data_IF_070624073765
#
_entry.id   IF_070624073765
#
_cell.length_a   1.000
_cell.length_b   1.000
_cell.length_c   1.000
_cell.angle_alpha   90.00
_cell.angle_beta   90.00
_cell.angle_gamma   90.00
#
_symmetry.space_group_name_H-M   'P 1'
#
loop_
_entity.id
_entity.type
_entity.pdbx_description
1 polymer ?
#
# COMPACT_ATOMS: atom_id res chain seq x y z
N UNK A 1 17.04 -32.72 12.01
CA UNK A 1 17.80 -32.26 10.92
C UNK A 1 17.16 -31.41 10.10
N UNK A 2 16.04 -31.80 9.74
CA UNK A 2 15.25 -30.76 9.11
C UNK A 2 15.05 -29.10 9.17
N UNK A 3 15.64 -28.61 10.70
CA UNK A 3 15.89 -27.37 11.07
C UNK A 3 17.06 -27.26 10.62
N UNK A 4 18.45 -27.35 10.96
CA UNK A 4 19.35 -26.99 10.90
C UNK A 4 19.51 -27.36 9.08
N UNK A 5 19.11 -27.68 8.45
CA UNK A 5 18.80 -28.00 6.89
C UNK A 5 18.29 -26.75 6.42
N UNK A 6 17.25 -26.67 7.09
CA UNK A 6 16.75 -25.47 6.64
C UNK A 6 16.99 -24.04 6.56
N UNK A 7 17.91 -24.01 8.14
CA UNK A 7 18.55 -22.84 8.31
C UNK A 7 19.69 -23.14 7.66
N UNK A 8 20.75 -24.09 7.38
CA UNK A 8 21.63 -24.15 6.30
C UNK A 8 21.25 -23.90 4.78
N UNK A 9 20.30 -24.20 4.43
CA UNK A 9 19.79 -23.90 3.15
C UNK A 9 19.15 -22.11 3.12
N UNK A 10 19.24 -21.61 4.35
CA UNK A 10 18.51 -20.04 4.52
C UNK A 10 19.87 -19.24 4.75
N UNK A 11 20.99 -19.78 5.21
CA UNK A 11 22.12 -19.19 5.53
C UNK A 11 22.08 -18.42 4.80
N UNK A 12 22.09 -16.86 4.31
CA UNK A 12 22.38 -15.89 3.54
C UNK A 12 23.78 -16.07 3.53
N UNK A 13 24.44 -15.96 2.39
CA UNK A 13 25.64 -16.17 2.03
C UNK A 13 25.75 -14.45 1.77
N UNK A 14 27.30 -14.10 3.46
CA UNK A 14 27.67 -12.89 2.81
C UNK A 14 27.83 -12.34 1.50
N UNK A 15 27.47 -11.43 1.17
CA UNK A 15 27.34 -11.04 -0.15
C UNK A 15 28.73 -11.25 -0.53
N UNK A 16 29.14 -12.06 -1.83
CA UNK A 16 30.29 -12.31 -1.52
C UNK A 16 31.34 -11.59 -2.34
N UNK A 17 32.68 -11.17 -2.24
CA UNK A 17 32.98 -10.06 -3.51
C UNK A 17 33.00 -10.60 -4.66
N UNK A 18 32.44 -9.18 -5.50
CA UNK A 18 31.90 -9.65 -7.06
C UNK A 18 30.70 -10.40 -7.78
N UNK A 19 29.73 -10.24 -6.45
CA UNK A 19 28.24 -10.39 -7.00
C UNK A 19 27.55 -9.75 -7.67
N UNK A 20 26.86 -10.11 -8.90
CA UNK A 20 26.57 -8.98 -9.72
C UNK A 20 25.68 -8.07 -9.37
N UNK A 21 24.55 -6.65 -9.55
CA UNK A 21 24.07 -5.69 -9.05
C UNK A 21 22.64 -6.93 -9.14
N UNK A 22 21.96 -6.54 -8.49
CA UNK A 22 20.60 -7.35 -8.17
C UNK A 22 19.33 -7.19 -9.11
N UNK A 23 18.60 -7.32 -10.26
CA UNK A 23 17.96 -6.94 -10.53
C UNK A 23 16.85 -5.90 -9.81
N UNK A 24 16.22 -6.60 -8.59
CA UNK A 24 15.74 -5.66 -7.60
C UNK A 24 15.58 -6.06 -6.22
N UNK A 25 15.70 -4.88 -5.73
CA UNK A 25 15.87 -4.83 -4.41
C UNK A 25 14.51 -4.34 -3.51
N UNK A 26 13.52 -5.25 -2.38
CA UNK A 26 12.54 -5.11 -2.18
C UNK A 26 12.99 -4.91 -0.79
N UNK A 27 12.04 -3.37 0.40
CA UNK A 27 12.22 -3.66 1.07
C UNK A 27 10.95 -3.19 1.70
N UNK A 28 10.86 -4.22 2.70
CA UNK A 28 8.95 -4.65 3.73
C UNK A 28 9.32 -4.73 5.02
N UNK A 29 7.90 -4.33 5.17
CA UNK A 29 8.04 -4.67 6.75
C UNK A 29 8.11 -6.12 7.34
N UNK A 30 8.74 -5.46 8.52
CA UNK A 30 9.29 -7.00 9.80
C UNK A 30 7.62 -7.33 10.16
N UNK A 31 6.88 -7.00 8.97
CA UNK A 31 5.56 -7.85 10.17
C UNK A 31 5.84 -9.24 9.63
N UNK A 32 5.47 -10.47 10.55
CA UNK A 32 5.16 -11.83 9.88
C UNK A 32 4.30 -12.49 8.62
N UNK A 33 3.33 -11.24 8.63
CA UNK A 33 2.44 -11.46 7.38
C UNK A 33 3.51 -11.14 6.22
N UNK A 34 4.21 -10.49 6.07
CA UNK A 34 5.18 -9.88 4.94
C UNK A 34 6.23 -11.67 4.65
N UNK A 35 6.72 -12.17 5.45
CA UNK A 35 7.80 -12.84 5.58
C UNK A 35 7.68 -14.35 4.44
N UNK A 36 6.47 -15.10 4.35
CA UNK A 36 6.41 -15.46 3.01
C UNK A 36 6.35 -15.05 2.13
N UNK A 37 5.72 -14.04 1.69
CA UNK A 37 5.97 -12.70 0.75
C UNK A 37 7.60 -13.15 0.30
N UNK A 38 8.11 -12.50 1.23
CA UNK A 38 9.75 -12.35 1.72
C UNK A 38 10.75 -13.16 0.71
N UNK A 39 10.30 -14.29 1.32
CA UNK A 39 10.80 -16.02 0.82
C UNK A 39 10.22 -16.25 0.17
N UNK A 40 9.44 -16.19 -0.75
CA UNK A 40 8.99 -16.58 -2.26
C UNK A 40 9.62 -15.76 -3.33
N UNK A 41 9.89 -14.37 -2.63
CA UNK A 41 10.72 -13.33 -3.29
C UNK A 41 11.98 -13.94 -3.49
N UNK A 42 13.20 -14.25 -2.54
CA UNK A 42 14.15 -15.02 -2.40
C UNK A 42 14.08 -15.97 -3.35
N UNK A 43 13.10 -17.15 -3.42
CA UNK A 43 13.03 -18.32 -3.96
C UNK A 43 13.36 -18.13 -5.31
N UNK A 44 13.42 -16.69 -6.03
CA UNK A 44 13.24 -16.41 -7.36
C UNK A 44 14.46 -16.63 -7.95
N UNK A 45 15.46 -16.59 -6.76
CA UNK A 45 16.63 -16.56 -7.34
C UNK A 45 17.51 -15.25 -6.36
N UNK A 46 19.23 -15.20 -6.65
CA UNK A 46 19.80 -14.07 -6.08
C UNK A 46 19.71 -12.78 -6.86
N UNK A 47 19.04 -12.95 -8.09
CA UNK A 47 18.59 -11.61 -8.68
C UNK A 47 17.30 -10.76 -8.01
N UNK A 48 17.34 -11.21 -6.89
CA UNK A 48 16.45 -10.15 -6.24
C UNK A 48 16.62 -10.51 -4.46
N UNK A 49 16.31 -9.38 -4.22
CA UNK A 49 17.01 -9.35 -2.45
C UNK A 49 15.96 -8.74 -1.84
N UNK A 50 15.26 -9.37 -0.46
CA UNK A 50 14.72 -8.77 0.30
C UNK A 50 15.23 -7.70 1.85
N UNK A 51 14.80 -6.91 2.43
CA UNK A 51 15.22 -6.12 3.41
C UNK A 51 14.18 -5.86 4.43
N UNK A 52 13.77 -6.22 5.77
CA UNK A 52 12.98 -6.16 6.27
C UNK A 52 13.38 -4.57 7.49
N UNK A 53 12.19 -3.98 7.43
CA UNK A 53 12.15 -2.77 8.63
C UNK A 53 10.74 -2.55 9.01
N UNK A 54 10.85 -1.93 9.92
CA UNK A 54 9.71 -1.46 10.80
C UNK A 54 8.36 -0.29 9.51
N UNK A 55 7.59 -1.07 9.08
CA UNK A 55 6.67 -0.51 8.54
C UNK A 55 6.04 0.82 8.07
N UNK A 56 6.46 1.83 9.43
CA UNK A 56 6.82 3.00 9.12
C UNK A 56 8.00 3.57 8.55
N UNK A 57 8.74 3.05 8.15
CA UNK A 57 10.27 3.54 7.54
C UNK A 57 11.18 4.35 7.89
N UNK A 58 11.33 4.98 9.52
CA UNK A 58 11.69 6.09 10.21
C UNK A 58 10.80 7.42 10.08
N UNK A 59 9.51 7.53 9.29
CA UNK A 59 8.66 8.51 8.76
C UNK A 59 7.89 8.69 9.70
N UNK A 60 7.97 9.28 10.98
CA UNK A 60 6.93 9.08 11.83
C UNK A 60 5.98 10.67 11.12
N UNK A 61 4.79 10.47 11.08
CA UNK A 61 3.63 11.38 10.51
C UNK A 61 2.48 11.32 10.79
N UNK A 62 1.71 12.29 10.86
CA UNK A 62 0.20 12.65 10.55
C UNK A 62 0.02 12.48 9.15
N UNK A 63 -1.29 11.56 8.72
CA UNK A 63 -0.85 11.66 6.94
C UNK A 63 -2.47 11.95 7.01
N UNK A 64 -2.89 12.63 5.80
CA UNK A 64 -4.66 12.43 5.42
C UNK A 64 -4.26 11.98 3.42
N UNK A 65 -5.01 11.28 3.52
CA UNK A 65 -5.42 10.85 2.62
C UNK A 65 -6.46 11.85 1.95
N UNK A 66 -6.32 11.61 0.24
CA UNK A 66 -7.57 12.62 -0.34
C UNK A 66 -8.60 12.61 -0.19
N UNK A 67 -9.25 11.54 0.41
CA UNK A 67 -10.55 11.07 1.15
C UNK A 67 -10.84 11.56 2.54
N UNK A 68 -9.57 11.63 2.93
CA UNK A 68 -9.72 11.39 4.29
C UNK A 68 -10.30 12.64 4.97
N UNK A 69 -11.01 12.19 5.91
CA UNK A 69 -12.18 13.64 6.68
C UNK A 69 -10.80 13.80 8.08
N UNK A 70 -10.05 13.03 8.53
CA UNK A 70 -9.23 13.46 9.57
C UNK A 70 -7.39 12.91 9.38
N UNK A 71 -6.64 13.79 10.16
CA UNK A 71 -5.21 12.94 9.80
C UNK A 71 -5.04 11.59 10.73
N UNK A 72 -4.33 10.78 10.84
CA UNK A 72 -4.05 9.85 11.44
C UNK A 72 -2.86 9.74 11.68
N UNK A 73 -2.66 9.16 13.31
CA UNK A 73 -0.57 8.97 13.16
C UNK A 73 -0.57 7.64 12.65
N UNK A 74 0.60 7.93 11.84
CA UNK A 74 1.15 6.49 11.01
C UNK A 74 2.63 6.22 11.54
N UNK A 75 2.57 5.90 13.02
CA UNK A 75 3.49 5.24 13.86
C UNK A 75 3.55 4.62 14.72
N UNK A 76 4.44 4.01 15.27
CA UNK A 76 4.65 2.98 16.53
C UNK A 76 4.05 4.26 17.77
N UNK A 77 3.05 3.43 18.66
CA UNK A 77 2.44 4.35 19.68
C UNK A 77 3.28 4.77 20.62
N UNK A 78 4.22 4.48 20.59
CA UNK A 78 5.78 4.96 21.50
C UNK A 78 5.58 6.46 20.62
N UNK A 79 5.68 6.69 19.67
CA UNK A 79 6.19 7.73 18.93
C UNK A 79 5.17 8.72 18.62
N UNK A 80 5.33 10.11 18.93
CA UNK A 80 4.53 11.65 18.55
C UNK A 80 5.02 11.79 17.33
N UNK A 81 4.40 11.48 16.23
CA UNK A 81 4.88 12.29 15.25
C UNK A 81 4.71 14.34 15.42
N UNK A 82 6.03 14.86 14.82
CA UNK A 82 6.08 16.23 14.23
C UNK A 82 5.31 17.11 13.55
N UNK A 83 4.88 16.43 12.23
CA UNK A 83 4.99 16.61 11.01
C UNK A 83 3.43 16.09 10.81
N UNK A 84 2.85 16.83 9.55
CA UNK A 84 1.57 16.52 8.78
C UNK A 84 1.98 16.21 7.38
N UNK A 85 1.34 15.45 7.11
CA UNK A 85 1.59 14.93 5.34
C UNK A 85 -0.09 14.60 4.58
N UNK A 86 0.10 15.35 3.79
CA UNK A 86 -1.68 15.66 3.25
C UNK A 86 -0.87 15.21 1.59
N UNK A 87 -2.07 14.48 1.55
CA UNK A 87 -2.45 13.80 -0.10
C UNK A 87 -2.69 14.41 -0.86
N UNK A 88 -2.23 14.69 -1.96
CA UNK A 88 -3.34 16.01 -3.31
C UNK A 88 -3.30 15.79 -4.18
N UNK A 89 -4.12 16.01 -4.81
CA UNK A 89 -4.71 15.65 -6.03
C UNK A 89 -3.69 16.62 -6.88
N UNK A 90 -3.21 15.39 -8.00
CA UNK A 90 -2.56 16.25 -9.34
C UNK A 90 -2.93 17.68 -9.88
N UNK A 91 -2.20 18.80 -10.39
CA UNK A 91 -2.80 19.48 -11.00
C UNK A 91 -4.07 19.08 -12.42
N UNK A 92 -3.75 18.27 -13.09
CA UNK A 92 -4.40 17.65 -14.12
C UNK A 92 -5.90 16.85 -13.70
N UNK A 93 -5.55 16.37 -12.11
CA UNK A 93 -6.45 15.79 -11.68
C UNK A 93 -7.82 16.19 -10.59
N UNK A 94 -7.46 18.24 -10.64
CA UNK A 94 -8.15 18.26 -9.62
C UNK A 94 -9.70 18.54 -10.04
N UNK A 95 -10.43 19.03 -11.06
CA UNK A 95 -11.40 18.97 -11.73
C UNK A 95 -12.19 17.34 -11.39
N UNK A 96 -11.45 16.58 -11.62
CA UNK A 96 -12.08 15.04 -11.82
C UNK A 96 -12.23 14.95 -10.13
N UNK A 97 -11.35 14.91 -9.11
CA UNK A 97 -11.44 14.87 -7.84
C UNK A 97 -12.57 15.81 -7.53
N UNK A 98 -12.70 17.18 -7.46
CA UNK A 98 -13.87 17.82 -7.35
C UNK A 98 -15.02 17.61 -7.74
N UNK A 99 -15.05 17.03 -8.94
CA UNK A 99 -16.55 16.21 -9.58
C UNK A 99 -17.20 15.31 -8.86
N UNK A 100 -15.99 14.16 -8.58
CA UNK A 100 -16.13 13.01 -7.69
C UNK A 100 -16.43 13.39 -6.41
N UNK A 101 -16.09 14.80 -5.46
CA UNK A 101 -16.20 14.93 -3.99
C UNK A 101 -17.26 15.51 -4.35
N UNK A 102 -17.71 16.19 -5.24
CA UNK A 102 -19.16 16.55 -5.31
C UNK A 102 -20.48 15.30 -5.49
N UNK A 103 -19.95 14.08 -6.09
CA UNK A 103 -21.29 13.54 -6.50
C UNK A 103 -21.22 12.17 -4.85
N UNK A 104 -19.87 12.19 -4.39
CA UNK A 104 -20.08 11.59 -3.01
C UNK A 104 -20.62 12.21 -1.98
N UNK A 105 -20.88 13.90 -1.39
CA UNK A 105 -21.43 14.50 -1.02
C UNK A 105 -22.51 14.34 -1.37
N UNK A 106 -23.26 14.78 -2.96
CA UNK A 106 -24.58 14.35 -3.01
C UNK A 106 -25.17 13.31 -2.62
N UNK A 107 -24.67 11.60 -2.73
CA UNK A 107 -24.86 10.42 -2.33
C UNK A 107 -25.27 11.03 -0.88
N UNK A 108 -24.15 11.35 -0.02
CA UNK A 108 -24.21 11.22 1.19
C UNK A 108 -25.38 11.82 1.48
N UNK A 109 -25.70 12.75 1.15
CA UNK A 109 -26.72 13.54 1.38
C UNK A 109 -28.30 13.10 1.62
N UNK A 110 -28.28 12.26 0.38
CA UNK A 110 -29.24 11.49 -0.05
C UNK A 110 -29.37 10.38 0.54
N UNK A 111 -28.63 9.49 1.07
CA UNK A 111 -28.61 8.65 1.93
C UNK A 111 -28.65 8.99 3.67
N UNK A 112 -28.04 9.90 3.98
CA UNK A 112 -28.41 10.49 5.36
C UNK A 112 -29.67 10.90 5.00
N UNK A 113 -30.16 11.33 4.17
CA UNK A 113 -31.61 11.75 4.27
C UNK A 113 -32.59 10.35 4.31
N UNK A 114 -32.51 9.14 3.41
CA UNK A 114 -33.00 8.31 3.35
C UNK A 114 -33.03 7.37 4.33
N UNK A 115 -31.84 7.08 5.57
CA UNK A 115 -31.99 6.50 6.49
C UNK A 115 -32.28 7.23 8.11
N UNK A 116 -32.53 8.68 8.14
CA UNK A 116 -33.44 9.59 9.08
C UNK A 116 -34.78 9.21 8.18
N UNK A 117 -35.54 9.36 6.90
CA UNK A 117 -36.80 9.18 6.30
C UNK A 117 -37.14 7.71 6.87
N UNK A 118 -36.57 6.87 6.54
CA UNK A 118 -37.37 5.56 7.13
C UNK A 118 -37.53 5.31 8.80
N UNK A 119 -36.98 6.46 9.60
CA UNK A 119 -36.88 6.32 10.99
C UNK A 119 -38.53 7.29 11.26
N UNK A 120 -39.38 7.21 10.35
CA UNK A 120 -40.48 7.91 10.63
C UNK A 120 -41.81 7.21 10.17
N UNK A 121 -43.04 7.05 10.78
CA UNK A 121 -43.77 5.91 10.78
C UNK A 121 -43.76 5.91 8.96
N UNK A 122 -45.26 7.10 8.91
CA UNK A 122 -45.63 7.54 7.57
C UNK A 122 -44.74 7.70 6.46
N UNK A 123 -43.70 8.61 6.14
CA UNK A 123 -42.94 8.35 5.25
C UNK A 123 -41.91 7.55 5.41
N UNK A 124 -41.53 6.73 6.26
CA UNK A 124 -40.78 5.28 6.11
C UNK A 124 -41.57 4.58 5.89
N UNK A 125 -42.89 4.06 5.64
CA UNK A 125 -42.99 3.14 5.74
C UNK A 125 -43.52 3.59 3.91
N UNK A 126 -44.11 4.48 3.11
CA UNK A 126 -44.00 4.47 1.96
C UNK A 126 -43.10 4.47 0.60
N UNK A 127 -41.63 5.21 1.48
CA UNK A 127 -40.80 5.31 0.94
C UNK A 127 -39.91 3.90 0.66
N UNK A 128 -40.28 2.84 1.98
CA UNK A 128 -39.42 1.34 2.09
C UNK A 128 -40.26 0.86 1.12
N UNK A 129 -41.07 0.56 0.84
CA UNK A 129 -41.67 0.02 -0.08
C UNK A 129 -41.32 0.15 -1.76
N UNK A 130 -41.98 1.85 -2.05
CA UNK A 130 -40.97 2.49 -3.24
C UNK A 130 -39.38 1.89 -3.57
N UNK A 131 -38.13 2.09 -2.39
CA UNK A 131 -37.25 2.01 -2.66
C UNK A 131 -36.93 0.45 -2.93
N UNK A 132 -37.54 -0.39 -1.87
CA UNK A 132 -37.31 -1.60 -2.00
C UNK A 132 -37.87 -2.42 -3.26
N UNK A 133 -38.74 -2.05 -3.80
CA UNK A 133 -39.29 -2.28 -4.83
C UNK A 133 -37.49 -2.05 -6.24
N UNK A 134 -37.43 -0.99 -6.07
CA UNK A 134 -36.80 -0.48 -6.67
C UNK A 134 -35.25 -1.53 -6.78
N UNK A 135 -34.71 -1.80 -5.51
CA UNK A 135 -33.58 -2.20 -4.93
C UNK A 135 -33.71 -4.04 -5.41
N UNK A 136 -35.23 -4.56 -5.02
CA UNK A 136 -35.10 -5.83 -5.76
C UNK A 136 -34.91 -5.81 -7.39
N UNK A 137 -34.59 -5.32 -7.73
CA UNK A 137 -34.37 -5.34 -9.35
C UNK A 137 -33.25 -5.81 -9.22
N UNK A 138 -31.92 -5.37 -9.04
CA UNK A 138 -30.54 -6.09 -8.53
C UNK A 138 -30.23 -7.42 -8.25
N UNK A 139 -31.14 -7.39 -7.39
CA UNK A 139 -30.98 -8.44 -6.44
C UNK A 139 -31.81 -10.12 -7.35
N UNK A 140 -32.83 -9.59 -8.09
CA UNK A 140 -33.34 -10.67 -9.04
C UNK A 140 -32.37 -10.77 -10.23
N UNK A 141 -31.69 -9.89 -11.00
CA UNK A 141 -31.38 -9.93 -11.69
C UNK A 141 -29.53 -10.72 -11.76
N UNK A 142 -29.46 -10.41 -10.16
CA UNK A 142 -28.00 -11.52 -9.95
C UNK A 142 -28.65 -12.99 -9.72
N UNK A 143 -29.65 -13.33 -9.54
CA UNK A 143 -29.87 -14.76 -9.25
C UNK A 143 -30.52 -14.91 -11.09
N UNK A 144 -31.25 -14.38 -11.76
CA UNK A 144 -31.34 -14.41 -13.21
C UNK A 144 -30.44 -14.56 -13.82
N UNK A 145 -29.67 -13.75 -13.61
CA UNK A 145 -28.53 -13.05 -15.13
C UNK A 145 -26.83 -12.94 -14.22
N UNK A 146 -26.53 -13.92 -13.64
CA UNK A 146 -25.05 -13.72 -12.69
C UNK A 146 -23.91 -13.19 -13.38
N UNK A 147 -23.95 -13.59 -14.40
CA UNK A 147 -23.00 -13.45 -15.39
C UNK A 147 -22.76 -12.05 -16.23
N UNK A 148 -24.03 -11.46 -16.36
CA UNK A 148 -24.64 -9.83 -16.96
C UNK A 148 -24.63 -9.33 -15.10
N UNK A 149 -25.02 -9.20 -14.41
CA UNK A 149 -24.66 -8.87 -13.14
C UNK A 149 -23.33 -8.47 -12.54
N UNK A 150 -22.56 -9.69 -12.67
CA UNK A 150 -21.52 -9.56 -12.02
C UNK A 150 -20.69 -8.65 -13.24
N UNK A 151 -21.16 -9.05 -14.25
CA UNK A 151 -20.33 -7.81 -15.82
C UNK A 151 -20.63 -6.22 -15.27
N UNK A 152 -21.41 -5.79 -15.43
CA UNK A 152 -22.07 -4.42 -15.16
C UNK A 152 -21.60 -4.09 -13.39
N UNK A 153 -21.87 -4.76 -12.21
CA UNK A 153 -20.94 -4.59 -10.88
C UNK A 153 -19.52 -4.34 -11.37
N UNK A 154 -18.84 -5.37 -11.90
CA UNK A 154 -17.45 -4.90 -12.44
C UNK A 154 -16.76 -4.06 -12.93
N UNK A 155 -17.88 -3.13 -14.19
CA UNK A 155 -17.77 -2.34 -14.82
C UNK A 155 -17.62 -1.19 -14.10
N UNK A 156 -19.26 -0.83 -13.50
CA UNK A 156 -19.27 -0.08 -12.17
C UNK A 156 -17.91 0.33 -10.93
N UNK A 157 -17.61 -1.02 -10.57
CA UNK A 157 -16.61 -0.89 -9.93
C UNK A 157 -15.52 -0.57 -10.45
N UNK A 158 -15.07 -0.80 -11.30
CA UNK A 158 -13.80 0.25 -12.05
C UNK A 158 -14.06 1.48 -12.85
N UNK A 159 -15.05 1.66 -12.89
CA UNK A 159 -15.63 3.54 -13.28
C UNK A 159 -15.25 4.14 -11.82
N UNK A 160 -16.09 3.14 -10.57
CA UNK A 160 -15.78 4.39 -9.17
C UNK A 160 -14.22 3.69 -8.42
N UNK A 161 -13.38 2.66 -9.45
CA UNK A 161 -11.82 2.68 -9.07
C UNK A 161 -10.83 3.02 -9.50
N UNK A 162 -10.97 3.91 -10.93
CA UNK A 162 -10.11 4.49 -11.74
C UNK A 162 -9.48 5.62 -10.65
N UNK A 163 -7.99 5.42 -9.70
CA UNK A 163 -7.20 6.18 -8.95
C UNK A 163 -7.40 7.33 -9.62
N UNK A 164 -7.44 8.42 -8.46
CA UNK A 164 -6.76 10.10 -9.02
C UNK A 164 -5.59 9.89 -8.74
N UNK A 165 -5.17 10.59 -9.88
CA UNK A 165 -3.51 10.72 -9.55
C UNK A 165 -3.06 11.64 -8.62
N UNK A 166 -2.48 11.69 -7.76
CA UNK A 166 -2.12 12.15 -6.59
C UNK A 166 -0.52 12.55 -6.11
N UNK A 167 -0.28 13.30 -5.19
CA UNK A 167 0.96 13.56 -4.22
C UNK A 167 1.00 13.77 -3.25
N UNK A 168 2.02 13.43 -2.36
CA UNK A 168 2.35 13.68 -1.06
C UNK A 168 2.98 15.39 -0.91
N UNK A 169 2.64 15.95 -0.16
CA UNK A 169 3.28 17.35 0.18
C UNK A 169 3.98 16.95 1.24
N UNK A 170 5.32 16.77 1.02
CA UNK A 170 6.76 16.42 1.75
C UNK A 170 7.61 17.45 2.34
N UNK A 171 7.50 18.77 1.08
CA UNK A 171 8.49 19.77 1.56
C UNK A 171 7.57 20.55 2.96
N UNK A 172 8.53 21.22 3.82
CA UNK A 172 8.19 21.89 4.72
C UNK A 172 7.44 22.85 3.89
N UNK A 173 6.63 23.47 4.84
CA UNK A 173 5.68 24.90 4.46
C UNK A 173 5.44 25.42 5.35
N UNK A 174 5.76 27.32 5.45
CA UNK A 174 5.52 27.85 6.08
C UNK A 174 4.36 28.12 6.73
N UNK A 175 3.69 27.30 7.83
CA UNK A 175 2.57 27.55 8.93
C UNK A 175 2.54 26.03 9.67
N UNK A 176 1.47 26.31 10.68
CA UNK A 176 1.12 24.92 11.25
C UNK A 176 0.51 23.77 10.36
N UNK A 177 0.97 22.60 10.97
CA UNK A 177 0.31 21.29 10.06
C UNK A 177 -0.73 21.10 10.28
N UNK A 178 -1.93 20.41 9.60
CA UNK A 178 -3.19 20.15 10.28
C UNK A 178 -3.52 19.66 11.51
N UNK A 179 -2.57 18.90 12.31
CA UNK A 179 -2.36 18.46 13.49
C UNK A 179 -2.01 19.82 14.51
N UNK A 180 -2.76 20.10 15.39
CA UNK A 180 -2.19 21.70 16.45
C UNK A 180 -0.96 20.97 16.53
N UNK A 181 0.54 22.04 16.76
CA UNK A 181 1.33 21.72 17.28
C UNK A 181 2.75 20.86 16.33
N UNK A 182 1.77 20.75 15.19
CA UNK A 182 2.79 20.32 14.19
C UNK A 182 3.09 21.07 12.97
N UNK A 183 4.18 20.43 12.20
CA UNK A 183 4.35 21.77 10.97
C UNK A 183 3.94 20.63 9.68
N UNK A 184 3.88 21.66 8.68
CA UNK A 184 3.59 20.97 7.28
C UNK A 184 4.73 20.77 6.50
N UNK A 185 5.06 19.14 6.03
CA UNK A 185 5.74 18.50 5.86
C UNK A 185 6.65 18.40 7.08
N UNK A 186 8.34 18.30 5.98
CA UNK A 186 9.91 17.70 6.54
C UNK A 186 10.66 18.76 6.25
N UNK A 187 11.73 19.39 6.65
CA UNK A 187 12.99 19.83 5.94
C UNK A 187 13.41 18.62 5.14
N UNK A 188 14.70 19.32 4.02
CA UNK A 188 15.41 18.44 3.35
C UNK A 188 16.59 17.23 4.47
N UNK A 189 16.92 17.82 5.55
CA UNK A 189 17.84 17.54 6.74
C UNK A 189 17.11 16.60 7.33
N UNK A 190 15.88 17.24 8.05
CA UNK A 190 15.04 15.98 7.92
C UNK A 190 14.74 14.42 7.48
N UNK A 191 14.46 14.78 6.24
CA UNK A 191 14.01 13.52 4.90
C UNK A 191 15.26 13.38 4.91
N UNK A 192 16.70 13.59 4.86
CA UNK A 192 17.85 12.92 4.51
C UNK A 192 18.00 11.97 5.84
N UNK A 193 17.96 12.66 6.84
CA UNK A 193 18.37 11.76 8.38
C UNK A 193 17.23 10.62 8.16
N UNK A 194 16.05 10.38 7.86
CA UNK A 194 15.14 9.26 7.70
C UNK A 194 15.14 8.28 6.86
N UNK A 195 15.90 8.62 5.13
CA UNK A 195 16.50 7.95 4.38
C UNK A 195 17.86 6.89 4.78
N UNK A 196 18.19 7.88 4.86
CA UNK A 196 20.16 7.84 6.01
C UNK A 196 19.64 6.02 6.86
N UNK A 197 18.87 7.16 8.47
CA UNK A 197 18.58 5.56 9.31
C UNK A 197 17.97 4.22 8.62
N UNK A 198 17.18 4.25 7.74
CA UNK A 198 16.82 3.20 7.31
C UNK A 198 17.45 2.14 6.63
N UNK A 199 18.25 2.90 5.50
CA UNK A 199 19.21 2.39 4.53
C UNK A 199 20.85 1.95 5.52
N UNK A 200 20.99 2.65 6.26
CA UNK A 200 21.87 1.67 7.43
C UNK A 200 21.25 1.19 8.42
N UNK A 201 20.24 1.10 8.93
CA UNK A 201 19.51 0.25 9.75
C UNK A 201 19.41 -1.87 9.15
N UNK A 202 18.98 -1.27 7.78
CA UNK A 202 18.87 -2.57 7.10
C UNK A 202 19.87 -3.25 6.41
N UNK A 203 21.19 -2.29 6.49
CA UNK A 203 22.74 -2.46 5.77
C UNK A 203 22.56 -2.50 4.34
N UNK A 204 21.48 -1.68 3.38
CA UNK A 204 21.91 -1.39 2.40
C UNK A 204 22.23 0.07 2.09
N UNK A 205 23.72 0.13 2.29
CA UNK A 205 24.66 1.04 2.06
C UNK A 205 25.60 1.29 0.72
N UNK A 206 24.92 0.12 0.03
CA UNK A 206 25.83 0.24 -1.65
C UNK A 206 25.25 -0.72 -2.46
N UNK A 207 25.62 -0.97 -3.46
CA UNK A 207 25.24 -2.26 -4.21
C UNK A 207 23.55 -1.91 -5.18
N UNK A 208 23.24 -0.82 -4.82
CA UNK A 208 21.43 -0.68 -4.96
C UNK A 208 21.27 -1.41 -6.64
N UNK A 209 20.05 -2.04 -6.31
CA UNK A 209 19.27 -2.28 -8.05
C UNK A 209 19.23 -0.99 -8.54
N UNK A 210 18.64 -0.86 -9.68
CA UNK A 210 18.08 -0.26 -10.58
C UNK A 210 16.99 0.56 -10.15
N UNK A 211 16.01 -0.50 -9.44
CA UNK A 211 14.91 -0.72 -8.73
C UNK A 211 14.79 -0.48 -7.46
N UNK A 212 14.53 -0.07 -6.41
CA UNK A 212 14.41 -0.44 -4.99
C UNK A 212 13.01 -0.28 -4.62
N UNK A 213 11.95 -1.53 -4.28
CA UNK A 213 10.94 -1.39 -3.72
C UNK A 213 10.70 -0.88 -2.00
N UNK A 214 9.68 -0.02 -1.98
CA UNK A 214 9.74 -0.02 -0.82
C UNK A 214 8.03 -0.56 -0.44
N UNK A 215 8.13 -1.36 0.16
CA UNK A 215 6.35 -1.96 0.69
C UNK A 215 6.03 -2.23 1.52
N UNK A 216 5.22 -0.97 2.28
CA UNK A 216 4.42 -1.06 3.31
C UNK A 216 3.83 -2.11 3.11
N UNK A 217 2.89 -2.72 4.77
CA UNK A 217 1.65 -3.16 4.46
C UNK A 217 0.70 -2.75 5.34
N UNK A 218 -0.37 -3.52 4.44
CA UNK A 218 -2.17 -3.16 5.27
C UNK A 218 -3.12 -4.40 4.93
N UNK A 219 -4.15 -4.21 5.38
CA UNK A 219 -5.01 -5.47 4.94
C UNK A 219 -6.05 -4.85 4.98
N UNK A 220 -7.13 -5.41 3.53
CA UNK A 220 -8.52 -5.08 3.39
C UNK A 220 -9.67 -6.22 4.61
N UNK A 221 -10.23 -5.33 5.36
CA UNK A 221 -11.16 -6.03 6.07
C UNK A 221 -12.54 -5.57 5.37
N UNK A 222 -13.21 -6.41 5.62
CA UNK A 222 -14.72 -5.65 5.24
C UNK A 222 -15.72 -5.75 6.89
N UNK A 223 -14.77 -6.24 7.61
CA UNK A 223 -14.93 -6.05 9.16
C UNK A 223 -14.46 -4.72 9.94
N UNK A 224 -15.08 -3.45 10.05
CA UNK A 224 -14.63 -2.30 10.45
C UNK A 224 -14.12 -2.42 11.85
N UNK A 225 -14.46 -2.78 13.03
CA UNK A 225 -14.21 -3.04 13.97
C UNK A 225 -12.70 -4.07 14.35
N UNK A 226 -12.36 -4.73 12.96
CA UNK A 226 -11.08 -5.10 13.37
C UNK A 226 -10.40 -4.69 12.65
N UNK A 227 -10.05 -3.71 11.32
CA UNK A 227 -9.15 -3.27 10.67
C UNK A 227 -7.91 -3.43 11.41
N UNK A 228 -8.07 -2.26 12.56
CA UNK A 228 -6.56 -2.07 13.18
C UNK A 228 -5.52 -2.80 13.82
N UNK A 229 -6.44 -4.17 14.13
CA UNK A 229 -5.49 -5.02 14.53
C UNK A 229 -4.93 -6.47 13.69
N UNK A 230 -5.61 -5.62 12.00
CA UNK A 230 -4.78 -6.46 10.72
C UNK A 230 -3.90 -5.24 9.71
N UNK A 231 -4.08 -4.49 10.45
CA UNK A 231 -3.14 -3.02 9.84
C UNK A 231 -1.32 -3.54 10.71
N UNK A 232 -0.82 -2.49 9.79
CA UNK A 232 0.20 -2.27 10.70
C UNK A 232 0.81 -2.00 11.69
N UNK A 233 1.10 -2.98 12.80
CA UNK A 233 1.04 -2.26 14.13
C UNK A 233 2.69 -1.49 14.07
N UNK A 234 3.31 -1.48 13.20
CA UNK A 234 4.45 -0.42 13.46
C UNK A 234 4.31 1.08 12.75
N UNK A 235 2.51 0.93 12.27
CA UNK A 235 2.11 2.22 11.87
C UNK A 235 0.85 2.71 13.03
N UNK A 236 1.04 2.15 14.01
CA UNK A 236 -0.32 2.27 15.21
C UNK A 236 -1.57 1.43 15.00
N UNK A 237 -1.95 0.43 13.78
CA UNK A 237 -2.38 -0.07 13.60
C UNK A 237 -3.48 0.71 12.20
N UNK A 238 -2.38 1.47 11.55
CA UNK A 238 -3.14 2.15 10.32
C UNK A 238 -2.04 1.61 8.94
N UNK A 239 -2.50 1.68 7.67
CA UNK A 239 -1.73 1.41 6.57
C UNK A 239 -0.31 1.53 6.45
N UNK A 240 0.39 1.36 6.35
CA UNK A 240 2.19 1.79 5.79
C UNK A 240 2.20 1.99 4.37
N UNK A 241 1.41 2.11 3.48
CA UNK A 241 1.75 1.86 2.27
C UNK A 241 1.85 3.92 2.14
N UNK A 242 1.05 4.49 2.64
CA UNK A 242 1.64 6.06 2.87
C UNK A 242 3.12 6.31 3.02
N UNK A 243 3.77 5.83 4.30
CA UNK A 243 4.80 5.64 4.81
C UNK A 243 6.29 5.21 3.84
N UNK A 244 5.52 4.33 2.84
CA UNK A 244 6.60 3.60 2.03
C UNK A 244 6.41 5.03 0.61
N UNK A 245 5.65 5.05 0.49
CA UNK A 245 5.52 6.07 -0.49
C UNK A 245 6.27 7.33 0.03
N UNK A 246 6.46 7.88 1.10
CA UNK A 246 6.32 9.08 1.48
C UNK A 246 8.11 8.80 1.21
N UNK A 247 8.96 7.59 1.75
CA UNK A 247 10.36 7.38 2.34
C UNK A 247 10.62 7.43 0.36
N UNK A 248 9.64 6.52 -0.47
CA UNK A 248 10.30 6.25 -1.54
C UNK A 248 11.08 7.67 -2.20
N UNK A 249 10.04 8.47 -2.30
CA UNK A 249 10.01 10.33 -2.73
C UNK A 249 10.97 11.28 -1.84
N UNK A 250 11.14 10.92 -0.70
CA UNK A 250 12.48 11.56 0.11
C UNK A 250 13.85 11.07 -0.63
N UNK A 251 13.91 9.31 -0.96
CA UNK A 251 14.99 8.92 -1.28
C UNK A 251 14.95 9.23 -2.83
N UNK A 252 14.30 9.22 -3.82
CA UNK A 252 14.30 9.87 -4.48
C UNK A 252 14.61 11.70 -5.12
N UNK A 253 14.72 12.31 -3.63
CA UNK A 253 14.82 13.80 -3.87
C UNK A 253 15.96 14.02 -4.13
N UNK A 254 16.45 14.95 -5.31
CA UNK A 254 17.66 15.21 -5.84
C UNK A 254 18.58 16.25 -4.50
N UNK A 255 17.92 16.64 -3.17
CA UNK A 255 18.47 17.66 -2.53
C UNK A 255 18.57 16.54 -1.46
N UNK A 256 17.39 15.55 -1.09
CA UNK A 256 18.43 14.43 0.20
C UNK A 256 19.33 14.07 -0.48
N UNK A 257 19.66 13.77 -2.00
CA UNK A 257 20.45 12.71 -2.16
C UNK A 257 21.97 13.24 -2.37
N UNK A 258 21.82 14.82 -2.61
CA UNK A 258 23.07 15.41 -2.44
C UNK A 258 23.57 15.73 -1.07
N UNK A 259 22.82 15.64 -0.09
CA UNK A 259 22.95 15.90 1.57
C UNK A 259 23.25 14.24 1.74
N UNK A 260 22.89 13.05 1.72
CA UNK A 260 23.35 11.92 1.50
C UNK A 260 24.89 11.15 1.02
N UNK A 261 24.98 11.79 0.04
CA UNK A 261 26.80 11.83 -0.80
C UNK A 261 27.49 12.38 0.18
N UNK A 262 27.12 13.30 0.81
CA UNK A 262 27.91 14.68 1.36
C UNK A 262 28.39 13.77 2.83
N UNK A 263 27.66 13.44 3.10
CA UNK A 263 27.40 12.10 4.70
C UNK A 263 28.12 10.80 4.29
N UNK A 264 28.57 10.74 2.88
CA UNK A 264 29.19 9.49 2.68
C UNK A 264 28.07 8.13 2.55
N UNK A 265 27.08 8.38 2.40
CA UNK A 265 25.74 7.70 1.47
C UNK A 265 25.44 7.64 0.38
N UNK A 266 26.17 7.42 -0.98
CA UNK A 266 25.92 7.03 -2.43
C UNK A 266 25.03 6.70 -2.73
N UNK A 267 23.96 7.29 -3.89
CA UNK A 267 22.58 6.53 -4.53
C UNK A 267 23.21 6.87 -6.09
N UNK A 268 23.26 6.03 -6.68
CA UNK A 268 23.70 6.67 -8.21
C UNK A 268 21.80 6.86 -8.76
N UNK A 269 22.45 7.96 -9.57
CA UNK A 269 21.47 8.57 -10.67
C UNK A 269 20.64 7.55 -10.94
N UNK A 270 21.18 6.21 -11.83
CA UNK A 270 19.97 5.49 -12.40
C UNK A 270 19.24 4.56 -11.31
N UNK A 271 19.71 4.47 -9.90
CA UNK A 271 18.49 3.93 -9.03
C UNK A 271 17.23 4.52 -8.70
N UNK A 272 16.10 4.18 -8.37
CA UNK A 272 14.89 4.50 -8.57
C UNK A 272 14.06 3.57 -7.67
N UNK A 273 13.82 4.57 -6.04
CA UNK A 273 12.51 4.01 -5.43
C UNK A 273 11.05 3.90 -5.78
N UNK A 274 10.80 3.00 -5.36
CA UNK A 274 9.44 2.79 -5.61
C UNK A 274 8.31 2.51 -4.38
N UNK A 275 7.42 3.13 -3.99
CA UNK A 275 6.40 2.69 -3.12
C UNK A 275 5.25 1.95 -3.42
N UNK A 276 4.80 1.44 -2.45
CA UNK A 276 4.00 0.04 -2.79
C UNK A 276 3.37 0.11 -1.33
N UNK A 277 2.55 -0.73 -1.26
CA UNK A 277 1.31 -1.38 -0.23
C UNK A 277 0.95 -2.70 -0.60
N UNK A 278 1.46 -3.60 0.02
CA UNK A 278 1.18 -4.95 0.44
C UNK A 278 -0.06 -4.96 1.07
N UNK A 279 -1.59 -5.75 0.35
CA UNK A 279 -2.41 -5.88 0.98
C UNK A 279 -2.09 -7.46 1.74
N UNK A 280 -2.03 -7.44 3.18
CA UNK A 280 -1.39 -8.76 3.27
C UNK A 280 -2.81 -9.90 3.57
N UNK A 281 -4.28 -9.30 3.20
CA UNK A 281 -4.94 -10.41 3.29
C UNK A 281 -5.19 -10.90 1.87
N UNK A 282 -5.39 -9.97 0.69
CA UNK A 282 -5.56 -10.65 -0.50
C UNK A 282 -4.02 -10.21 -1.42
N UNK A 283 -2.78 -10.29 -0.60
CA UNK A 283 -1.42 -10.45 -1.50
C UNK A 283 -1.62 -9.61 -2.66
N UNK A 284 -2.19 -8.26 -2.68
CA UNK A 284 -2.37 -7.59 -3.80
C UNK A 284 -1.70 -6.24 -3.78
N UNK A 285 -0.37 -6.19 -4.32
CA UNK A 285 0.55 -5.03 -4.41
C UNK A 285 -0.47 -3.66 -4.92
N UNK A 286 -0.43 -2.94 -4.23
CA UNK A 286 -1.06 -1.47 -4.89
C UNK A 286 0.87 -0.33 -4.85
N UNK A 287 1.15 -0.07 -5.92
CA UNK A 287 2.17 0.75 -6.13
C UNK A 287 1.40 2.50 -6.54
N UNK A 288 2.18 3.03 -6.23
CA UNK A 288 2.63 4.81 -6.15
C UNK A 288 3.82 5.24 -6.89
N UNK A 289 3.05 6.08 -7.49
CA UNK A 289 3.95 7.17 -8.30
C UNK A 289 4.93 6.49 -9.26
N UNK A 290 4.49 5.43 -10.01
CA UNK A 290 4.90 4.32 -11.14
C UNK A 290 5.16 5.71 -12.33
N UNK A 291 4.55 6.30 -12.97
CA UNK A 291 3.96 7.34 -13.81
C UNK A 291 5.60 8.54 -13.39
N UNK A 292 5.93 8.58 -12.57
CA UNK A 292 7.12 9.57 -12.18
C UNK A 292 8.34 8.68 -12.47
N UNK A 293 8.77 7.67 -12.59
CA UNK A 293 9.71 6.85 -13.11
C UNK A 293 10.15 6.94 -14.36
N UNK A 294 11.63 7.41 -15.02
CA UNK A 294 12.01 7.71 -15.87
C UNK A 294 11.90 6.38 -16.95
N UNK A 295 11.77 6.65 -18.49
CA UNK A 295 10.94 5.79 -18.99
C UNK A 295 12.17 4.67 -19.15
N UNK A 296 13.49 4.86 -18.81
CA UNK A 296 14.84 3.94 -19.04
C UNK A 296 14.29 2.75 -17.77
N UNK A 297 13.33 3.02 -16.52
CA UNK A 297 12.98 2.16 -15.72
C UNK A 297 11.65 1.48 -15.64
N UNK A 298 11.27 1.50 -17.20
CA UNK A 298 9.61 0.88 -17.11
C UNK A 298 9.69 -0.68 -17.28
N UNK A 299 10.61 -1.10 -18.07
CA UNK A 299 11.05 -2.84 -17.97
C UNK A 299 11.50 -3.09 -16.94
N UNK A 300 12.49 -2.65 -16.11
CA UNK A 300 13.08 -2.81 -14.35
C UNK A 300 11.60 -3.27 -13.67
N UNK A 301 10.56 -2.23 -13.60
CA UNK A 301 9.57 -2.12 -13.62
C UNK A 301 8.54 -2.81 -13.46
N UNK A 302 8.35 -3.08 -14.55
CA UNK A 302 7.43 -4.11 -15.13
C UNK A 302 8.03 -5.81 -14.65
N UNK A 303 8.96 -6.15 -15.22
CA UNK A 303 9.81 -7.58 -14.33
C UNK A 303 9.67 -7.55 -12.59
N UNK A 304 9.55 -6.14 -11.63
CA UNK A 304 9.38 -6.74 -10.57
C UNK A 304 8.16 -6.97 -10.45
N UNK A 305 6.82 -6.50 -11.08
CA UNK A 305 6.07 -6.40 -10.63
C UNK A 305 5.45 -7.78 -11.48
N UNK A 306 5.94 -8.31 -12.37
CA UNK A 306 5.80 -10.29 -13.02
C UNK A 306 5.70 -10.78 -12.09
N UNK A 307 7.37 -10.57 -11.15
CA UNK A 307 7.72 -11.79 -10.27
C UNK A 307 6.81 -11.41 -8.76
N UNK A 308 6.38 -10.15 -8.25
CA UNK A 308 5.49 -10.09 -7.65
C UNK A 308 4.41 -10.61 -7.67
N UNK A 309 3.96 -10.79 -9.01
CA UNK A 309 2.83 -11.49 -9.30
C UNK A 309 2.57 -12.84 -8.77
N UNK A 310 3.79 -13.51 -9.36
CA UNK A 310 4.40 -14.95 -9.31
C UNK A 310 4.18 -15.37 -7.36
N UNK A 311 4.49 -14.18 -6.87
CA UNK A 311 5.39 -14.57 -5.65
C UNK A 311 4.05 -14.56 -4.83
N UNK A 312 3.05 -13.44 -4.90
CA UNK A 312 1.58 -13.31 -4.67
C UNK A 312 0.89 -14.63 -4.84
N UNK A 313 0.81 -15.65 -5.50
CA UNK A 313 -0.01 -16.90 -6.23
C UNK A 313 1.06 -17.63 -5.36
N UNK A 314 2.19 -18.03 -4.91
CA UNK A 314 2.97 -18.92 -4.28
C UNK A 314 2.51 -18.87 -2.61
N UNK A 315 2.87 -17.18 -2.66
CA UNK A 315 1.97 -16.79 -1.05
C UNK A 315 0.86 -17.25 -0.50
N UNK A 316 -0.30 -16.68 -1.31
CA UNK A 316 -1.83 -17.31 -1.27
C UNK A 316 -1.80 -18.93 -1.11
N UNK A 317 -0.85 -19.64 -1.99
CA UNK A 317 -0.92 -21.23 -1.84
C UNK A 317 -0.46 -21.52 -0.40
N UNK A 318 0.61 -21.50 -0.15
CA UNK A 318 1.11 -21.46 1.33
C UNK A 318 -0.21 -21.29 2.72
N UNK A 319 -0.70 -20.27 2.30
CA UNK A 319 -1.38 -19.62 3.52
C UNK A 319 -3.11 -20.30 3.38
N UNK A 320 -3.08 -20.54 2.46
CA UNK A 320 -4.53 -21.32 1.98
C UNK A 320 -4.17 -22.95 2.74
N UNK A 321 -3.12 -23.50 3.11
CA UNK A 321 -2.91 -24.61 3.48
C UNK A 321 -3.34 -24.06 5.21
N UNK A 322 -3.74 -23.26 5.67
CA UNK A 322 -4.33 -22.89 7.29
C UNK A 322 -5.07 -22.48 7.28
N UNK A 323 -6.14 -22.55 5.76
CA UNK A 323 -7.58 -22.04 6.00
C UNK A 323 -8.84 -23.09 5.85
N UNK A 324 -9.41 -22.95 6.68
CA UNK A 324 -10.81 -24.36 6.88
C UNK A 324 -11.44 -24.10 5.68
N UNK A 325 -11.15 -22.78 5.41
CA UNK A 325 -12.48 -22.56 3.75
C UNK A 325 -11.90 -22.82 2.56
N UNK A 326 -10.10 -23.57 2.31
CA UNK A 326 -9.70 -23.58 1.45
C UNK A 326 -9.66 -24.72 1.02
N UNK A 327 -9.84 -25.53 -0.10
CA UNK A 327 -9.48 -26.79 -0.28
C UNK A 327 -7.62 -26.98 -0.38
N UNK A 328 -7.50 -28.39 0.24
CA UNK A 328 -5.75 -28.81 0.43
C UNK A 328 -5.21 -28.80 -1.62
N UNK A 329 -6.00 -29.11 -2.03
CA UNK A 329 -5.78 -29.23 -4.06
C UNK A 329 -5.58 -28.09 -4.44
N UNK A 330 -5.95 -27.25 -3.96
CA UNK A 330 -6.02 -25.91 -4.60
C UNK A 330 -4.53 -25.44 -5.60
N UNK A 331 -4.40 -25.31 -6.82
CA UNK A 331 -3.19 -24.88 -7.48
C UNK A 331 -2.52 -23.20 -7.09
N UNK A 332 -1.96 -23.04 -7.39
CA UNK A 332 -1.45 -21.65 -7.13
C UNK A 332 -2.46 -20.41 -7.47
N UNK A 333 -2.40 -20.30 -8.59
CA UNK A 333 -3.64 -19.54 -9.11
C UNK A 333 -5.01 -19.55 -8.71
N UNK A 334 -5.73 -20.61 -8.12
CA UNK A 334 -7.33 -20.85 -7.33
C UNK A 334 -6.42 -20.53 -5.92
N UNK A 335 -4.88 -20.57 -5.61
CA UNK A 335 -5.24 -20.42 -4.17
C UNK A 335 -5.11 -18.75 -3.76
N UNK A 336 -4.87 -18.04 -5.18
CA UNK A 336 -4.43 -16.63 -5.14
C UNK A 336 -6.13 -15.71 -5.23
N UNK A 337 -6.74 -16.54 -5.86
CA UNK A 337 -8.22 -15.86 -6.58
C UNK A 337 -9.53 -16.74 -5.45
N UNK A 338 -9.12 -17.42 -3.83
CA UNK A 338 -9.58 -17.88 -2.69
C UNK A 338 -9.40 -16.37 -1.77
N UNK A 339 -8.07 -16.26 -1.93
CA UNK A 339 -7.44 -15.52 -1.32
C UNK A 339 -8.22 -14.49 -1.22
N UNK A 340 -8.17 -12.97 -2.35
CA UNK A 340 -9.20 -12.33 -2.96
C UNK A 340 -10.29 -12.24 -2.86
N UNK A 341 -11.12 -13.28 -3.18
CA UNK A 341 -12.44 -13.69 -2.91
C UNK A 341 -13.15 -13.24 -1.82
N UNK A 342 -12.00 -13.26 -0.47
CA UNK A 342 -12.13 -13.16 0.80
C UNK A 342 -12.12 -12.08 1.07
N UNK A 343 -11.56 -11.00 0.55
CA UNK A 343 -11.30 -9.67 0.67
C UNK A 343 -12.49 -8.96 0.78
#
# INVERSE_FOLDING_TARGET
MEVLDALACHQHHAVAPGTPRPTAQVVLCIDERCESFRRHLEEQGDAYETFGTAGFFAVPMYYQGLDDWHAAPLCPIVVRPQHTVVEVPDTHAVSQHEFRRSLRRRYGQVAGGLSTSSRTLFRGGLFTALAGALAAIPLVARVAFPRLAARIGRMASELGRRRIPTHLELDRQDGPGIVAGTHAGFEVAEMAGMVRRVLEDIGLTGRFARIVAVLGHGSSSRNNPHESAYDCGACGGGRGGPNARAFAMMANDPRVRARLAAEGLTIADDVRFVGGMLDTCSDVITWYDQERLPAGHATDLERLQEVCGAVAAANAHERCRRFVSAPLDLTRIEAHAHVEARS
#
